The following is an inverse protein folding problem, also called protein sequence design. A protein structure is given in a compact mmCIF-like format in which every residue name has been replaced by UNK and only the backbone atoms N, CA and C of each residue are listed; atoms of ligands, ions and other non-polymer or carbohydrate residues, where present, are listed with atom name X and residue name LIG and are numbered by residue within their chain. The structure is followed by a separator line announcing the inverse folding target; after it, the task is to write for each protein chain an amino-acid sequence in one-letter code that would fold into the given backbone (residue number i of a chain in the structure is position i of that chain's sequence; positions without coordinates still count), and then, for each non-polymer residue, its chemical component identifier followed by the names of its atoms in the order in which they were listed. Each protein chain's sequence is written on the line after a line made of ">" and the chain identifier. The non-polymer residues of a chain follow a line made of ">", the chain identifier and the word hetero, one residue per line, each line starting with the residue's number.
data_IF_605770269952
#
_entry.id   IF_605770269952
#
_cell.length_a   1.000
_cell.length_b   1.000
_cell.length_c   1.000
_cell.angle_alpha   90.00
_cell.angle_beta   90.00
_cell.angle_gamma   90.00
#
_symmetry.space_group_name_H-M   'P 1'
#
loop_
_entity.id
_entity.type
_entity.pdbx_description
1 polymer ?
#
# COMPACT_ATOMS: atom_id res chain seq x y z
N UNK A 1 -4.89 14.95 1.67
CA UNK A 1 -4.66 15.83 0.95
C UNK A 1 -5.31 17.16 0.85
N UNK A 2 -4.60 18.54 0.57
CA UNK A 2 -5.87 19.57 0.53
C UNK A 2 -6.72 19.78 -0.62
N UNK A 3 -8.09 19.82 -0.66
CA UNK A 3 -8.62 19.44 -1.92
C UNK A 3 -8.49 20.62 -2.48
N UNK A 4 -7.17 21.49 -2.85
CA UNK A 4 -6.73 22.26 -3.82
C UNK A 4 -6.09 22.02 -4.82
N UNK A 5 -5.85 20.57 -4.29
CA UNK A 5 -4.64 19.71 -5.25
C UNK A 5 -5.68 18.90 -6.35
N UNK A 6 -7.00 19.12 -6.53
CA UNK A 6 -7.78 18.54 -7.68
C UNK A 6 -8.81 19.42 -7.87
N UNK A 7 -9.09 19.34 -9.57
CA UNK A 7 -10.17 20.06 -9.84
C UNK A 7 -11.55 18.97 -10.14
N UNK A 8 -12.62 19.54 -10.01
CA UNK A 8 -13.63 18.90 -10.32
C UNK A 8 -13.81 19.67 -11.94
N UNK A 9 -14.63 18.59 -12.95
CA UNK A 9 -14.77 18.94 -13.84
C UNK A 9 -15.92 18.42 -14.91
N UNK A 10 -16.22 18.93 -16.24
CA UNK A 10 -17.97 17.99 -16.36
C UNK A 10 -17.43 18.01 -17.68
N UNK A 11 -17.55 17.06 -18.30
CA UNK A 11 -17.50 16.39 -19.98
C UNK A 11 -19.40 16.21 -20.35
N UNK A 12 -19.64 16.71 -21.59
CA UNK A 12 -20.95 16.81 -22.09
C UNK A 12 -20.34 15.15 -22.93
N UNK A 13 -21.21 14.36 -22.90
CA UNK A 13 -21.36 13.57 -23.33
C UNK A 13 -22.18 13.33 -24.66
N UNK A 14 -23.43 13.42 -24.11
CA UNK A 14 -24.69 13.79 -25.16
C UNK A 14 -25.51 15.08 -24.41
N UNK A 15 -26.69 15.37 -25.36
CA UNK A 15 -27.18 16.41 -24.24
C UNK A 15 -28.13 15.88 -22.92
N UNK A 16 -27.97 14.78 -22.77
CA UNK A 16 -28.84 13.64 -21.46
C UNK A 16 -27.51 13.34 -20.56
N UNK A 17 -26.46 12.81 -21.02
CA UNK A 17 -25.43 12.32 -20.81
C UNK A 17 -24.12 12.71 -20.02
N UNK A 18 -23.93 13.07 -18.91
CA UNK A 18 -22.77 13.82 -18.26
C UNK A 18 -22.10 13.07 -17.26
N UNK A 19 -20.83 13.52 -17.23
CA UNK A 19 -19.66 12.74 -16.27
C UNK A 19 -18.93 13.81 -15.81
N UNK A 20 -19.12 14.03 -14.48
CA UNK A 20 -18.09 14.74 -13.64
C UNK A 20 -16.45 13.88 -13.38
N UNK A 21 -15.60 14.51 -13.54
CA UNK A 21 -14.59 13.89 -13.30
C UNK A 21 -13.86 14.37 -12.23
N UNK A 22 -12.63 14.72 -11.80
CA UNK A 22 -11.24 14.80 -11.10
C UNK A 22 -10.13 14.42 -11.61
N UNK A 23 -9.02 16.10 -12.06
CA UNK A 23 -7.97 15.68 -12.63
C UNK A 23 -7.08 16.47 -11.07
N UNK A 24 -5.58 15.45 -10.99
CA UNK A 24 -4.81 15.94 -10.73
C UNK A 24 -4.61 16.92 -10.77
N UNK A 25 -3.91 17.89 -10.24
CA UNK A 25 -3.47 19.62 -10.90
C UNK A 25 -1.75 19.69 -10.51
N UNK A 26 -2.00 19.09 -9.22
CA UNK A 26 -0.03 19.39 -8.79
C UNK A 26 -0.07 17.96 -8.57
N UNK A 27 1.23 17.73 -8.36
CA UNK A 27 2.00 16.48 -8.26
C UNK A 27 2.09 16.04 -6.61
N UNK A 28 1.69 14.81 -5.72
CA UNK A 28 2.03 14.60 -4.73
C UNK A 28 3.19 15.51 -3.92
N UNK A 29 3.02 16.04 -2.53
CA UNK A 29 4.33 16.65 -2.40
C UNK A 29 5.37 15.32 -2.27
N UNK A 30 6.56 15.95 -2.70
CA UNK A 30 7.99 15.14 -2.83
C UNK A 30 8.36 14.60 -1.40
N UNK A 31 7.79 15.47 -0.13
CA UNK A 31 8.00 14.66 1.28
C UNK A 31 6.94 12.98 1.46
N UNK A 32 6.15 13.24 0.85
CA UNK A 32 5.08 11.76 1.35
C UNK A 32 6.35 10.87 -0.26
N UNK A 33 6.69 11.29 -0.81
CA UNK A 33 7.85 10.01 -1.58
C UNK A 33 8.71 9.41 -0.32
N UNK A 34 9.34 10.70 0.40
CA UNK A 34 10.53 10.07 0.99
C UNK A 34 10.27 9.75 2.19
N UNK A 35 9.10 10.01 3.14
CA UNK A 35 8.78 9.55 4.25
C UNK A 35 8.31 8.04 3.94
N UNK A 36 7.94 7.61 2.83
CA UNK A 36 7.09 6.40 2.34
C UNK A 36 8.84 5.43 2.43
N UNK A 37 9.61 6.08 1.30
CA UNK A 37 10.94 5.71 1.27
C UNK A 37 11.24 4.95 3.18
N UNK A 38 11.48 6.29 3.96
CA UNK A 38 11.75 5.70 4.80
C UNK A 38 11.34 4.97 5.24
N UNK A 39 9.83 5.01 5.57
CA UNK A 39 9.23 3.16 6.13
C UNK A 39 9.80 2.17 4.88
N UNK A 40 10.22 2.01 3.73
CA UNK A 40 10.12 0.96 3.75
C UNK A 40 11.68 0.34 4.06
N UNK A 41 12.43 1.65 4.22
CA UNK A 41 13.67 1.22 4.70
C UNK A 41 13.66 0.86 5.94
N UNK A 42 12.63 1.47 6.75
CA UNK A 42 12.98 0.87 8.31
C UNK A 42 12.40 -0.57 8.52
N UNK A 43 11.13 -0.84 7.78
CA UNK A 43 11.07 -2.11 7.09
C UNK A 43 11.67 -3.28 7.23
N UNK A 44 12.85 -2.74 5.96
CA UNK A 44 13.90 -3.56 5.61
C UNK A 44 14.66 -3.85 6.90
N UNK A 45 15.40 -2.63 7.40
CA UNK A 45 16.52 -2.96 8.39
C UNK A 45 16.18 -3.88 9.68
N UNK A 46 14.45 -3.41 9.89
CA UNK A 46 13.72 -4.18 11.18
C UNK A 46 14.29 -6.11 10.76
N UNK A 47 13.71 -6.55 9.68
CA UNK A 47 14.14 -7.97 8.78
C UNK A 47 15.54 -8.27 9.14
N UNK A 48 16.32 -7.59 8.41
CA UNK A 48 17.64 -7.68 8.37
C UNK A 48 18.52 -7.96 9.97
N UNK A 49 18.16 -7.07 10.88
CA UNK A 49 18.40 -6.90 12.31
C UNK A 49 17.53 -8.34 13.02
N UNK A 50 16.65 -8.80 12.85
CA UNK A 50 15.84 -9.60 13.43
C UNK A 50 16.41 -11.24 13.03
N UNK A 51 16.43 -11.12 11.97
CA UNK A 51 17.17 -12.13 10.95
C UNK A 51 19.10 -12.57 11.73
N UNK A 52 19.74 -11.35 11.36
CA UNK A 52 21.27 -11.34 12.35
C UNK A 52 20.86 -11.67 13.37
N UNK A 53 20.14 -11.11 14.34
CA UNK A 53 20.02 -11.28 15.65
C UNK A 53 19.77 -13.29 16.32
N UNK A 54 19.21 -13.31 15.22
CA UNK A 54 18.58 -14.90 15.19
C UNK A 54 19.80 -16.02 14.68
N UNK A 55 20.06 -15.63 14.04
CA UNK A 55 20.92 -16.46 13.21
C UNK A 55 22.75 -16.95 14.39
N UNK A 56 22.96 -15.07 15.13
CA UNK A 56 24.03 -14.85 16.28
C UNK A 56 23.85 -15.85 17.28
N UNK A 57 22.27 -16.05 17.82
CA UNK A 57 21.99 -16.51 18.80
C UNK A 57 21.94 -18.01 18.42
N UNK A 58 21.57 -18.83 17.25
CA UNK A 58 21.83 -20.16 17.18
C UNK A 58 22.67 -20.28 16.83
N UNK A 59 23.82 -19.35 16.37
CA UNK A 59 25.24 -19.91 16.49
C UNK A 59 26.08 -19.49 17.53
N UNK A 60 25.74 -18.73 18.59
CA UNK A 60 26.42 -18.31 19.69
C UNK A 60 27.54 -17.61 19.13
N UNK A 61 27.24 -16.74 18.71
CA UNK A 61 28.39 -16.25 17.75
C UNK A 61 27.72 -14.42 17.15
N UNK A 62 28.74 -13.50 17.90
CA UNK A 62 28.40 -12.04 17.78
C UNK A 62 29.24 -11.62 17.41
N UNK A 63 29.60 -10.89 15.94
CA UNK A 63 28.92 -10.87 14.88
C UNK A 63 28.90 -12.27 14.13
N UNK A 64 27.91 -13.09 13.80
CA UNK A 64 27.56 -14.07 12.95
C UNK A 64 28.89 -14.34 12.30
N UNK A 65 29.14 -15.67 11.33
CA UNK A 65 29.99 -15.70 10.21
C UNK A 65 29.60 -14.72 9.37
N UNK A 66 29.87 -14.15 8.21
CA UNK A 66 29.66 -13.58 7.07
C UNK A 66 28.38 -12.08 7.42
N UNK A 67 28.57 -11.79 8.93
CA UNK A 67 27.41 -10.73 9.29
C UNK A 67 27.56 -9.47 8.14
N UNK A 68 28.19 -8.97 7.01
CA UNK A 68 28.24 -8.29 6.46
C UNK A 68 27.33 -8.51 4.88
N UNK A 69 27.15 -9.77 5.10
CA UNK A 69 26.68 -10.84 3.90
C UNK A 69 25.27 -10.74 4.23
N UNK A 70 24.83 -11.14 5.58
CA UNK A 70 23.69 -11.59 5.85
C UNK A 70 22.51 -10.74 5.76
N UNK A 71 21.45 -10.46 4.92
CA UNK A 71 20.09 -9.93 4.83
C UNK A 71 18.79 -11.41 4.63
N UNK A 72 17.62 -10.60 5.33
CA UNK A 72 16.84 -11.43 5.47
C UNK A 72 16.24 -10.93 3.77
N UNK A 73 16.07 -12.51 3.10
CA UNK A 73 16.15 -12.99 2.11
C UNK A 73 14.28 -12.67 1.61
N UNK A 74 14.17 -11.93 0.81
CA UNK A 74 12.84 -11.44 -0.02
C UNK A 74 12.99 -11.98 -1.65
N UNK A 75 11.82 -13.03 -1.76
CA UNK A 75 12.32 -13.77 -2.95
C UNK A 75 10.81 -13.92 -3.51
N UNK A 76 10.39 -13.54 -4.86
CA UNK A 76 9.38 -14.02 -5.77
C UNK A 76 9.10 -15.61 -6.16
N UNK A 77 10.39 -15.88 -6.32
CA UNK A 77 10.65 -17.28 -6.78
C UNK A 77 11.17 -18.01 -6.50
N UNK A 78 11.46 -19.57 -6.39
CA UNK A 78 12.54 -20.13 -6.03
C UNK A 78 13.61 -20.07 -6.27
N UNK A 79 13.59 -19.74 -7.60
CA UNK A 79 15.46 -19.62 -8.07
C UNK A 79 15.76 -18.05 -7.80
N UNK A 80 15.19 -17.76 -7.15
CA UNK A 80 15.83 -16.31 -6.66
C UNK A 80 16.11 -16.53 -5.12
N UNK A 81 15.68 -17.18 -4.64
CA UNK A 81 16.23 -17.98 -3.43
C UNK A 81 17.40 -18.75 -3.42
N UNK A 82 17.53 -19.51 -4.44
CA UNK A 82 18.60 -20.57 -4.43
C UNK A 82 19.59 -19.51 -5.06
N UNK A 83 19.64 -18.54 -5.75
CA UNK A 83 20.82 -17.33 -5.94
C UNK A 83 21.01 -16.68 -4.75
N UNK A 84 20.25 -16.71 -3.81
CA UNK A 84 20.77 -16.16 -1.71
C UNK A 84 21.64 -17.26 -1.31
N UNK A 85 21.72 -18.48 -1.83
CA UNK A 85 22.38 -19.15 -0.58
C UNK A 85 23.84 -18.89 -0.72
N UNK A 86 24.26 -18.18 -1.08
CA UNK A 86 25.91 -17.89 -0.86
C UNK A 86 25.92 -17.23 -0.13
N UNK A 87 25.12 -16.18 0.04
CA UNK A 87 24.81 -15.86 1.62
C UNK A 87 24.39 -16.21 2.62
N UNK A 88 23.86 -17.28 2.69
CA UNK A 88 23.03 -17.98 3.82
C UNK A 88 23.89 -19.42 4.00
N UNK A 89 25.46 -19.54 3.14
CA UNK A 89 26.24 -20.61 3.73
C UNK A 89 26.46 -20.74 5.04
N UNK A 90 26.47 -19.53 5.87
CA UNK A 90 27.45 -19.99 7.11
C UNK A 90 25.44 -19.95 9.06
N UNK A 91 24.43 -19.59 7.65
CA UNK A 91 23.58 -19.98 8.35
C UNK A 91 22.84 -21.44 8.86
N UNK A 92 22.30 -21.74 10.15
CA UNK A 92 22.08 -23.00 10.27
C UNK A 92 20.76 -23.94 9.27
N UNK A 93 21.22 -24.73 8.83
CA UNK A 93 19.99 -24.98 7.88
C UNK A 93 18.51 -25.35 8.38
N UNK A 94 18.39 -25.22 9.73
CA UNK A 94 17.17 -25.03 10.09
C UNK A 94 16.40 -23.68 9.80
N UNK A 95 17.40 -23.29 10.23
CA UNK A 95 16.94 -21.28 9.73
C UNK A 95 16.67 -21.23 8.60
N UNK A 96 17.49 -21.64 7.45
CA UNK A 96 17.27 -21.46 6.34
C UNK A 96 15.87 -22.14 5.79
N UNK A 97 15.36 -23.21 6.19
CA UNK A 97 14.40 -23.78 5.90
C UNK A 97 13.16 -22.94 6.52
N UNK A 98 13.59 -22.46 7.82
CA UNK A 98 12.10 -21.93 7.91
C UNK A 98 11.98 -20.16 7.35
N UNK A 99 12.80 -19.75 6.80
CA UNK A 99 12.79 -18.53 6.05
C UNK A 99 12.54 -18.64 4.98
N UNK A 100 13.14 -20.03 3.95
CA UNK A 100 12.58 -20.36 2.75
C UNK A 100 11.32 -20.36 2.90
N UNK A 101 10.31 -21.07 3.74
CA UNK A 101 8.79 -21.18 4.15
C UNK A 101 8.04 -19.93 4.05
N UNK A 102 8.95 -19.31 4.65
CA UNK A 102 8.16 -17.89 4.81
C UNK A 102 7.90 -16.98 3.59
N UNK A 103 8.70 -17.50 2.96
CA UNK A 103 9.03 -16.48 1.48
C UNK A 103 7.84 -15.97 0.68
N UNK A 104 7.63 -15.01 0.05
CA UNK A 104 6.42 -14.66 -0.56
C UNK A 104 6.05 -16.07 -1.88
N UNK A 105 6.85 -16.55 -2.50
CA UNK A 105 6.84 -17.79 -3.76
C UNK A 105 5.95 -18.77 -3.11
N UNK A 106 6.06 -19.11 -1.60
CA UNK A 106 5.41 -20.16 -1.22
C UNK A 106 4.01 -20.24 -1.03
N UNK A 107 3.63 -18.65 -1.15
CA UNK A 107 2.00 -18.55 -0.71
C UNK A 107 1.50 -18.66 -1.78
N UNK A 108 0.10 -19.59 -1.53
CA UNK A 108 -0.68 -20.32 -2.29
C UNK A 108 -1.40 -19.37 -3.13
N UNK A 109 -2.04 -18.50 -3.11
CA UNK A 109 -2.43 -17.27 -4.03
C UNK A 109 -1.16 -16.62 -4.53
N UNK A 110 0.05 -17.01 -4.78
CA UNK A 110 0.96 -16.33 -5.39
C UNK A 110 1.88 -15.36 -4.85
N UNK A 111 3.04 -15.22 -5.34
CA UNK A 111 3.86 -14.36 -4.57
C UNK A 111 2.95 -12.76 -4.30
N UNK A 112 2.57 -12.04 -4.94
CA UNK A 112 2.06 -11.18 -4.49
C UNK A 112 0.74 -11.33 -3.32
N UNK A 113 -0.12 -11.98 -2.80
CA UNK A 113 -0.35 -12.24 -1.97
C UNK A 113 0.13 -11.82 -0.40
N UNK A 114 1.41 -12.06 -0.66
CA UNK A 114 2.68 -12.18 0.15
C UNK A 114 2.66 -10.19 0.48
N UNK A 115 2.62 -9.56 1.71
CA UNK A 115 2.91 -8.20 1.90
C UNK A 115 4.90 -7.92 1.99
N UNK A 116 5.65 -9.17 2.20
CA UNK A 116 7.03 -8.91 2.07
C UNK A 116 7.19 -8.61 0.66
N UNK A 117 6.24 -9.48 -0.39
CA UNK A 117 6.62 -9.23 -1.83
C UNK A 117 6.73 -7.72 -1.95
N UNK A 118 5.19 -7.13 -1.41
CA UNK A 118 5.60 -5.96 -1.86
C UNK A 118 6.12 -4.76 -1.06
N UNK A 119 6.52 -5.14 0.10
CA UNK A 119 7.86 -4.44 0.52
C UNK A 119 8.88 -4.42 -0.39
N UNK A 120 9.54 -5.63 -0.89
CA UNK A 120 10.50 -5.54 -1.51
C UNK A 120 10.50 -5.21 -2.95
N UNK A 121 9.12 -5.38 -3.50
CA UNK A 121 9.20 -4.29 -4.85
C UNK A 121 9.21 -3.10 -4.81
N UNK A 122 8.33 -2.35 -3.86
CA UNK A 122 8.68 -0.84 -3.29
C UNK A 122 10.34 -0.94 -3.16
N UNK A 123 10.80 -1.54 -2.10
CA UNK A 123 12.06 -0.85 -1.95
C UNK A 123 13.19 -1.23 -2.94
N UNK A 124 12.55 -1.85 -3.29
CA UNK A 124 13.88 -1.91 -5.17
C UNK A 124 13.52 -1.22 -5.65
N UNK A 125 12.32 -0.58 -6.15
CA UNK A 125 11.64 0.41 -7.07
C UNK A 125 12.14 1.80 -6.52
N UNK A 126 12.43 1.60 -5.32
CA UNK A 126 13.27 2.93 -4.58
C UNK A 126 14.43 3.28 -4.82
N UNK A 127 15.12 2.43 -4.29
CA UNK A 127 16.85 2.19 -4.53
C UNK A 127 16.80 2.65 -5.74
N UNK A 128 16.51 2.00 -7.10
CA UNK A 128 17.46 1.94 -8.39
C UNK A 128 16.19 2.46 -9.45
N UNK A 129 15.67 3.84 -8.89
CA UNK A 129 14.53 4.27 -9.45
C UNK A 129 14.22 5.60 -9.19
N UNK A 130 13.28 6.53 -10.08
CA UNK A 130 13.00 7.30 -9.32
C UNK A 130 12.05 7.48 -8.10
N UNK A 131 12.02 8.54 -7.03
CA UNK A 131 11.36 8.21 -6.05
C UNK A 131 9.66 7.66 -5.81
N UNK A 132 8.71 7.27 -5.20
CA UNK A 132 7.74 6.79 -5.20
C UNK A 132 6.75 7.74 -6.01
N UNK A 133 5.93 7.60 -6.88
CA UNK A 133 5.35 8.99 -7.57
C UNK A 133 4.32 8.71 -6.44
N UNK A 134 3.94 9.87 -6.02
CA UNK A 134 2.52 9.91 -5.22
C UNK A 134 1.37 10.23 -5.62
N UNK A 135 0.24 9.96 -5.25
CA UNK A 135 -0.69 10.60 -6.19
C UNK A 135 -2.17 10.43 -5.05
N UNK A 136 -3.16 11.04 -5.32
CA UNK A 136 -4.43 11.27 -5.08
C UNK A 136 -5.53 10.02 -4.90
N UNK A 137 -6.48 9.50 -3.55
CA UNK A 137 -6.95 8.48 -3.88
C UNK A 137 -8.13 9.35 -3.62
N UNK A 138 -9.69 8.54 -4.03
CA UNK A 138 -10.59 8.91 -3.70
C UNK A 138 -11.02 7.98 -2.47
N UNK A 139 -11.19 8.62 -1.40
CA UNK A 139 -11.31 7.64 -0.32
C UNK A 139 -12.93 8.08 0.38
N UNK A 140 -13.48 8.71 0.16
CA UNK A 140 -14.95 9.35 0.39
C UNK A 140 -15.57 9.66 -0.55
N UNK A 141 -16.51 9.60 -1.07
CA UNK A 141 -17.67 9.40 -2.25
C UNK A 141 -18.82 9.90 -2.28
N UNK A 142 -19.41 11.27 -1.84
CA UNK A 142 -20.45 11.85 -1.94
C UNK A 142 -20.70 12.82 -3.31
N UNK A 143 -21.24 12.99 -4.10
CA UNK A 143 -21.55 13.85 -5.37
C UNK A 143 -23.03 13.92 -5.19
N UNK A 144 -23.40 15.39 -5.19
CA UNK A 144 -24.26 16.10 -5.25
C UNK A 144 -24.65 16.91 -6.35
N UNK A 145 -25.67 16.48 -7.25
CA UNK A 145 -25.63 17.22 -8.57
C UNK A 145 -27.08 17.88 -8.23
N UNK A 146 -26.73 19.23 -8.32
CA UNK A 146 -27.92 20.06 -9.30
C UNK A 146 -28.58 19.82 -10.18
N UNK A 147 -29.84 19.63 -10.82
CA UNK A 147 -30.38 19.53 -11.80
C UNK A 147 -31.67 20.75 -11.99
N UNK A 148 -32.37 21.34 -13.21
CA UNK A 148 -33.53 22.07 -12.54
C UNK A 148 -34.76 21.22 -12.05
N UNK A 149 -35.93 22.31 -11.80
CA UNK A 149 -36.87 21.39 -11.34
C UNK A 149 -37.75 20.92 -11.87
N UNK A 150 -38.29 19.75 -11.84
CA UNK A 150 -38.79 19.02 -12.56
C UNK A 150 -38.23 17.68 -13.52
N UNK A 151 -36.79 17.93 -13.65
CA UNK A 151 -35.75 17.36 -14.38
C UNK A 151 -35.52 16.36 -13.36
N UNK A 152 -35.01 14.55 -13.74
CA UNK A 152 -34.45 13.75 -12.72
C UNK A 152 -32.99 13.37 -13.28
N UNK A 153 -32.58 12.45 -12.49
CA UNK A 153 -30.65 12.40 -12.84
C UNK A 153 -30.47 10.60 -12.36
N UNK A 154 -30.64 9.85 -13.60
CA UNK A 154 -30.44 8.67 -12.90
C UNK A 154 -28.78 8.13 -13.14
N UNK A 155 -28.01 8.08 -11.77
CA UNK A 155 -26.66 7.63 -11.75
C UNK A 155 -26.35 6.01 -12.50
N UNK A 156 -24.86 6.09 -13.50
CA UNK A 156 -24.73 4.86 -14.04
C UNK A 156 -23.98 4.18 -12.47
N UNK A 157 -24.56 2.79 -12.43
CA UNK A 157 -23.77 2.51 -11.06
C UNK A 157 -22.30 1.37 -11.34
N UNK A 158 -21.74 1.31 -12.84
CA UNK A 158 -20.74 0.82 -13.42
C UNK A 158 -19.47 1.50 -13.13
N UNK A 159 -19.85 3.22 -12.96
CA UNK A 159 -18.59 4.24 -12.00
C UNK A 159 -17.65 3.03 -10.83
N UNK A 160 -17.12 3.15 -10.85
CA UNK A 160 -16.00 2.42 -9.76
C UNK A 160 -15.21 4.12 -9.25
N UNK A 161 -15.59 4.78 -8.54
CA UNK A 161 -14.89 6.23 -7.61
C UNK A 161 -13.69 6.01 -7.14
N UNK A 162 -13.97 4.46 -6.19
CA UNK A 162 -12.59 4.57 -5.07
C UNK A 162 -11.23 4.37 -5.60
N UNK A 163 -10.85 4.67 -6.55
CA UNK A 163 -9.46 4.36 -7.53
C UNK A 163 -8.33 5.55 -7.14
N UNK A 164 -7.46 5.49 -7.28
CA UNK A 164 -6.20 6.09 -7.66
C UNK A 164 -6.65 7.27 -8.55
N UNK A 165 -5.66 8.73 -8.78
CA UNK A 165 -6.30 9.93 -9.45
C UNK A 165 -4.69 9.78 -10.19
N UNK A 166 -4.83 8.64 -11.42
CA UNK A 166 -3.85 8.66 -12.08
C UNK A 166 -4.49 9.74 -13.50
N UNK A 167 -3.74 11.25 -13.54
CA UNK A 167 -4.40 12.14 -14.77
C UNK A 167 -5.59 12.50 -14.25
N UNK A 168 -6.81 11.51 -14.53
CA UNK A 168 -7.95 11.75 -14.73
C UNK A 168 -8.77 10.36 -14.13
N UNK A 169 -9.85 11.12 -12.99
CA UNK A 169 -10.56 9.94 -13.01
C UNK A 169 -11.98 10.15 -12.50
N UNK A 170 -13.31 9.22 -12.79
CA UNK A 170 -14.55 9.92 -13.19
C UNK A 170 -15.28 9.32 -11.48
N UNK A 171 -15.93 10.51 -11.60
CA UNK A 171 -16.62 10.24 -10.30
C UNK A 171 -18.24 9.72 -9.68
N UNK A 172 -18.55 10.37 -11.08
CA UNK A 172 -20.09 10.11 -11.76
C UNK A 172 -20.20 10.26 -13.23
N UNK A 173 -20.84 8.88 -13.34
CA UNK A 173 -21.68 9.74 -14.84
C UNK A 173 -23.26 9.04 -14.59
N UNK A 174 -24.19 9.92 -15.32
CA UNK A 174 -25.59 10.07 -14.98
C UNK A 174 -25.61 10.51 -16.17
N UNK A 175 -27.67 10.20 -16.91
CA UNK A 175 -28.44 10.39 -17.82
C UNK A 175 -29.25 11.39 -16.98
N UNK A 176 -29.79 12.29 -17.18
CA UNK A 176 -31.15 13.49 -17.18
C UNK A 176 -32.44 12.53 -18.23
N UNK A 177 -33.52 13.07 -17.28
CA UNK A 177 -35.00 12.69 -18.39
C UNK A 177 -35.06 13.78 -19.29
N UNK A 178 -34.11 14.96 -19.58
CA UNK A 178 -34.44 15.90 -21.01
C UNK A 178 -33.50 16.69 -21.04
N UNK A 179 -32.39 17.13 -22.17
CA UNK A 179 -31.68 17.77 -22.92
C UNK A 179 -31.11 18.45 -21.58
N UNK A 180 -30.22 18.75 -21.25
CA UNK A 180 -29.82 20.31 -20.41
C UNK A 180 -28.37 20.53 -20.98
N UNK A 181 -28.18 21.87 -20.65
CA UNK A 181 -26.98 22.88 -20.88
C UNK A 181 -26.30 22.85 -19.51
N UNK A 182 -24.73 22.42 -20.26
CA UNK A 182 -23.53 22.60 -18.74
C UNK A 182 -23.75 23.61 -18.04
N UNK A 183 -24.58 24.74 -17.98
CA UNK A 183 -24.70 25.50 -17.04
C UNK A 183 -25.90 25.26 -15.96
N UNK A 184 -26.47 24.36 -16.35
CA UNK A 184 -27.71 23.95 -15.66
C UNK A 184 -27.03 22.83 -14.56
N UNK A 185 -26.04 22.29 -14.57
CA UNK A 185 -25.44 21.57 -13.45
C UNK A 185 -24.79 22.40 -12.93
N UNK A 186 -24.53 23.94 -12.64
CA UNK A 186 -23.61 24.92 -12.03
C UNK A 186 -23.85 24.85 -10.81
N UNK A 187 -23.13 24.83 -9.54
CA UNK A 187 -23.44 24.62 -7.81
C UNK A 187 -23.41 23.26 -7.67
N UNK A 188 -23.46 22.44 -8.65
CA UNK A 188 -23.00 20.65 -7.66
C UNK A 188 -21.81 20.40 -6.89
N UNK A 189 -22.26 19.75 -5.86
CA UNK A 189 -21.79 19.56 -4.58
C UNK A 189 -21.25 18.79 -4.74
N UNK A 190 -19.50 18.72 -4.24
CA UNK A 190 -18.22 17.94 -4.42
C UNK A 190 -17.68 17.72 -3.09
N UNK A 191 -17.82 18.86 -2.22
CA UNK A 191 -17.26 18.79 -0.68
C UNK A 191 -17.46 17.44 -0.26
N UNK A 192 -18.18 16.09 -0.34
CA UNK A 192 -18.51 14.65 0.00
C UNK A 192 -17.17 13.89 -0.49
N UNK A 193 -16.48 14.49 -1.33
CA UNK A 193 -15.27 13.48 -2.24
C UNK A 193 -14.25 13.92 -1.56
N UNK A 194 -13.68 13.29 -0.77
CA UNK A 194 -12.61 12.91 0.01
C UNK A 194 -11.42 12.22 -1.05
N UNK A 195 -10.09 13.20 -0.30
CA UNK A 195 -8.82 12.41 -1.17
C UNK A 195 -7.83 12.44 -0.52
N UNK A 196 -7.13 11.41 -0.21
CA UNK A 196 -5.96 10.09 0.89
C UNK A 196 -4.96 10.61 -0.18
N UNK A 197 -3.94 10.55 0.30
CA UNK A 197 -2.38 9.95 -0.12
C UNK A 197 -2.77 8.89 -0.68
N UNK A 198 -2.17 8.68 -1.73
CA UNK A 198 -1.91 7.22 -2.55
C UNK A 198 -0.47 6.83 -3.37
N UNK A 199 0.41 5.87 -3.18
CA UNK A 199 1.62 5.24 -3.68
C UNK A 199 1.17 4.73 -5.54
N UNK A 200 1.46 5.50 -6.35
CA UNK A 200 1.23 4.80 -7.92
C UNK A 200 1.75 3.37 -8.10
N UNK A 201 2.32 3.31 -7.54
CA UNK A 201 3.18 1.31 -7.71
C UNK A 201 2.47 0.07 -7.21
N UNK A 202 1.56 0.94 -5.65
CA UNK A 202 1.05 0.16 -5.07
C UNK A 202 -0.50 -0.16 -5.14
N UNK A 203 -1.09 1.23 -5.70
CA UNK A 203 -2.32 2.05 -6.11
C UNK A 203 -3.21 0.53 -6.62
N UNK A 204 -2.80 -0.37 -7.37
CA UNK A 204 -3.00 -1.48 -7.73
C UNK A 204 -3.29 -2.95 -6.41
N UNK A 205 -2.87 -2.66 -5.64
CA UNK A 205 -3.00 -3.28 -4.79
C UNK A 205 -4.39 -3.81 -4.69
N UNK A 206 -4.91 -5.11 -4.20
CA UNK A 206 -5.12 -5.96 -3.78
C UNK A 206 -5.39 -7.32 -3.11
N UNK A 207 -6.26 -6.95 -2.03
CA UNK A 207 -6.08 -8.50 -1.00
C UNK A 207 -7.97 -8.41 -0.81
N UNK A 208 -8.28 -9.99 -0.95
CA UNK A 208 -9.74 -10.16 -1.07
C UNK A 208 -10.46 -9.70 -1.55
N UNK A 209 -10.51 -8.70 -2.85
CA UNK A 209 -11.23 -8.18 -3.76
C UNK A 209 -11.57 -6.40 -3.32
N UNK A 210 -10.87 -6.17 -2.58
CA UNK A 210 -11.14 -4.98 -0.99
C UNK A 210 -9.81 -4.19 -1.76
N UNK A 211 -9.84 -2.95 -2.71
CA UNK A 211 -8.46 -2.20 -2.62
C UNK A 211 -8.51 -1.36 -1.35
N UNK A 212 -7.53 -1.88 -0.16
CA UNK A 212 -7.39 -0.99 0.77
C UNK A 212 -6.79 0.46 0.61
N UNK A 213 -7.12 1.45 1.98
CA UNK A 213 -6.15 2.34 2.25
C UNK A 213 -4.74 2.28 1.93
N UNK A 214 -3.94 3.15 1.28
CA UNK A 214 -2.56 3.20 1.90
C UNK A 214 -2.16 3.05 3.63
N UNK A 215 -2.63 3.57 4.38
CA UNK A 215 -2.75 3.76 5.26
C UNK A 215 -2.72 2.51 6.35
N UNK A 216 -3.97 1.29 5.88
CA UNK A 216 -3.92 0.23 6.15
C UNK A 216 -2.96 -1.17 5.63
N UNK A 217 -2.64 -0.96 3.99
CA UNK A 217 -1.33 -1.83 3.33
C UNK A 217 -0.70 -1.32 4.38
N UNK A 218 -0.19 0.36 4.33
CA UNK A 218 0.84 0.12 5.50
C UNK A 218 1.13 -0.78 6.90
N UNK A 219 -0.39 -0.35 7.20
CA UNK A 219 -0.51 -1.06 8.86
C UNK A 219 -0.26 -2.90 8.49
N UNK A 220 -1.02 -3.28 7.83
CA UNK A 220 -0.95 -4.37 7.36
C UNK A 220 0.61 -5.39 7.56
N UNK A 221 1.58 -4.51 6.50
CA UNK A 221 2.70 -4.78 6.24
C UNK A 221 3.51 -4.63 7.71
N UNK A 222 2.98 -3.30 8.51
CA UNK A 222 3.92 -3.34 9.88
C UNK A 222 3.50 -4.73 10.65
N UNK A 223 2.10 -5.01 10.49
CA UNK A 223 1.87 -5.72 11.69
C UNK A 223 2.44 -7.53 10.70
N UNK A 224 2.42 -7.57 9.75
CA UNK A 224 3.26 -8.68 9.30
C UNK A 224 4.59 -8.83 9.76
N UNK A 225 5.25 -7.87 9.51
CA UNK A 225 6.84 -7.51 9.83
C UNK A 225 7.30 -8.44 11.47
N UNK A 226 6.36 -7.12 12.08
CA UNK A 226 5.91 -7.35 13.64
C UNK A 226 6.00 -9.12 14.26
N UNK A 227 5.06 -9.36 13.57
CA UNK A 227 4.91 -10.91 13.63
C UNK A 227 6.21 -11.88 13.34
N UNK A 228 6.45 -11.89 12.29
CA UNK A 228 7.99 -12.20 11.98
C UNK A 228 9.07 -12.38 12.39
N UNK A 229 9.00 -11.21 13.14
CA UNK A 229 10.11 -10.71 14.19
C UNK A 229 9.71 -11.53 15.46
N UNK A 230 8.69 -11.40 16.11
CA UNK A 230 8.10 -12.08 17.22
C UNK A 230 8.47 -13.36 16.81
N UNK A 231 8.18 -14.11 15.34
CA UNK A 231 8.59 -15.26 15.42
C UNK A 231 10.34 -16.18 15.24
N UNK A 232 11.29 -15.24 14.94
CA UNK A 232 12.51 -15.13 14.91
C UNK A 232 13.22 -14.86 16.15
N UNK A 233 12.74 -14.36 17.54
CA UNK A 233 13.15 -13.85 18.24
C UNK A 233 12.45 -15.18 19.11
N UNK A 234 11.45 -15.87 19.15
CA UNK A 234 10.65 -16.82 19.62
C UNK A 234 12.12 -17.87 19.49
N UNK A 235 12.25 -18.04 17.97
CA UNK A 235 13.27 -19.16 17.90
C UNK A 235 14.68 -19.12 18.20
N UNK A 236 15.05 -17.69 18.13
CA UNK A 236 16.73 -17.72 19.02
C UNK A 236 16.50 -17.67 20.75
N UNK A 237 16.07 -17.99 21.52
CA UNK A 237 15.53 -18.31 22.44
C UNK A 237 15.32 -16.98 23.45
N UNK A 238 15.66 -15.99 22.37
CA UNK A 238 15.61 -14.76 23.11
C UNK A 238 14.50 -14.08 24.08
N UNK A 239 14.36 -14.17 25.21
CA UNK A 239 13.51 -13.76 25.90
C UNK A 239 13.21 -12.14 26.05
N UNK A 240 12.12 -11.34 25.39
CA UNK A 240 12.52 -10.26 25.74
C UNK A 240 12.40 -9.90 27.62
N UNK A 241 13.37 -8.71 28.02
CA UNK A 241 13.06 -8.26 29.38
C UNK A 241 11.44 -8.57 30.28
N UNK A 242 10.65 -8.09 29.16
CA UNK A 242 9.26 -7.92 29.91
C UNK A 242 8.29 -9.32 29.23
N UNK A 243 8.77 -10.35 28.56
CA UNK A 243 7.80 -11.23 27.28
C UNK A 243 7.55 -10.05 26.09
N UNK A 244 6.92 -11.31 25.41
CA UNK A 244 6.05 -10.44 24.05
C UNK A 244 4.62 -10.05 24.27
N UNK A 245 4.87 -8.86 24.30
CA UNK A 245 3.68 -8.25 24.71
C UNK A 245 2.77 -7.98 23.49
N UNK A 246 1.85 -8.64 23.06
CA UNK A 246 0.95 -8.16 22.02
C UNK A 246 0.37 -6.97 22.64
N UNK A 247 0.58 -6.06 22.02
CA UNK A 247 -0.11 -4.95 21.60
C UNK A 247 -1.87 -5.20 21.24
N UNK A 248 -2.74 -4.71 21.92
CA UNK A 248 -4.11 -4.58 21.28
C UNK A 248 -4.14 -3.71 20.23
N UNK A 249 -4.37 -4.02 19.51
CA UNK A 249 -4.52 -2.71 18.46
C UNK A 249 -5.78 -1.76 18.93
N UNK A 250 -7.13 -2.58 19.99
CA UNK A 250 -7.84 -1.45 20.42
C UNK A 250 -7.47 -1.29 22.26
N UNK A 251 -6.61 -1.28 22.25
CA UNK A 251 -5.66 -0.93 23.41
C UNK A 251 -5.17 0.72 23.53
N UNK A 252 -5.05 1.33 22.40
CA UNK A 252 -4.51 2.79 21.82
C UNK A 252 -6.02 3.45 22.06
N UNK A 253 -6.06 3.80 23.24
CA UNK A 253 -6.50 5.32 23.88
C UNK A 253 -5.77 6.20 23.34
N UNK A 254 -6.21 7.45 22.26
CA UNK A 254 -5.51 8.37 21.91
C UNK A 254 -5.56 9.29 23.46
N UNK A 255 -4.26 9.82 23.79
CA UNK A 255 -4.12 10.68 24.58
C UNK A 255 -3.26 11.53 23.77
#
# INVERSE_FOLDING_TARGET
>A
MDPRFVRHALAVISDTEFEFFAVQREPAPAALSLVFSEWLATIRAALDNGFYAWVAAATQQNPPAQAERLQYPICATASDFKRQRSRLTSVPQEIVDMVEKAQPYQSPLGPESNLFYWVNELARTDRHRTPHIGIGRIATHKVGIRVPEGVTATFDPSVQPFQAIDDRIVLCRFTTSTPLRRSDLHGSDFRGVGIDPEIRAWAGFNMGGHRQSLRDRMVYAEIFTRRDLESMAAHSGCNPPEGFQLIDPTSLALE
#
